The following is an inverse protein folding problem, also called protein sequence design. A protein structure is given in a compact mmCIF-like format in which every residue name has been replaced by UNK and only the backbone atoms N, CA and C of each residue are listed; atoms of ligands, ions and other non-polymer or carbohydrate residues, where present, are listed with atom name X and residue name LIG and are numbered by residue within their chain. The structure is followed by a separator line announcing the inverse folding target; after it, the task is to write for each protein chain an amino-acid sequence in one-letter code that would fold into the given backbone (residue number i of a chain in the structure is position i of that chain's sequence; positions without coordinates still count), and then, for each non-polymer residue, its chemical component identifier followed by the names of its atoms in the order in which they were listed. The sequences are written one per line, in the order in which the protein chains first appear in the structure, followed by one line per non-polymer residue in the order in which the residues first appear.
data_IF_912178985629
#
_entry.id   IF_912178985629
#
_cell.length_a   1.000
_cell.length_b   1.000
_cell.length_c   1.000
_cell.angle_alpha   90.00
_cell.angle_beta   90.00
_cell.angle_gamma   90.00
#
_symmetry.space_group_name_H-M   'P 1'
#
loop_
_entity.id
_entity.type
_entity.pdbx_description
1 polymer ?
#
# COMPACT_ATOMS: atom_id res chain seq x y z
N UNK A 1 5.84 -12.51 0.88
CA UNK A 1 5.15 -13.33 -0.87
C UNK A 1 6.75 -13.64 -0.95
N UNK A 2 6.84 -14.53 -1.87
CA UNK A 2 7.99 -14.80 -2.50
C UNK A 2 8.03 -14.78 -4.30
N UNK A 3 9.00 -14.26 -4.72
CA UNK A 3 9.23 -14.83 -6.56
C UNK A 3 9.79 -16.04 -6.93
N UNK A 4 9.46 -16.78 -7.84
CA UNK A 4 10.20 -17.95 -8.09
C UNK A 4 11.66 -17.77 -7.68
N UNK A 5 11.95 -18.83 -7.25
CA UNK A 5 13.89 -18.82 -7.42
C UNK A 5 14.11 -18.94 -8.44
N UNK A 6 13.90 -19.78 -9.18
CA UNK A 6 14.47 -19.52 -11.42
C UNK A 6 14.45 -18.46 -11.35
N UNK A 7 15.09 -17.81 -11.91
CA UNK A 7 14.59 -16.53 -12.92
C UNK A 7 14.25 -16.25 -14.18
N UNK A 8 12.97 -15.97 -14.30
CA UNK A 8 12.69 -16.42 -16.01
C UNK A 8 12.33 -15.15 -15.93
N UNK A 9 12.13 -14.59 -17.41
CA UNK A 9 11.57 -13.10 -17.77
C UNK A 9 12.64 -11.95 -17.46
N UNK A 10 11.92 -10.82 -17.18
CA UNK A 10 12.85 -9.17 -17.26
C UNK A 10 11.55 -8.40 -17.34
N UNK A 11 11.89 -7.34 -16.00
CA UNK A 11 10.90 -6.15 -16.35
C UNK A 11 9.97 -6.19 -16.01
N UNK A 12 8.78 -6.51 -16.15
CA UNK A 12 7.50 -6.59 -15.49
C UNK A 12 6.92 -7.63 -15.97
N UNK A 13 7.34 -8.97 -16.81
CA UNK A 13 7.38 -10.01 -17.03
C UNK A 13 8.68 -11.09 -16.20
N UNK A 14 8.73 -10.32 -14.95
CA UNK A 14 9.69 -11.23 -13.50
C UNK A 14 9.13 -11.08 -12.71
N UNK A 15 8.05 -12.08 -11.74
CA UNK A 15 7.68 -12.50 -10.64
C UNK A 15 6.81 -11.85 -10.33
N UNK A 16 6.21 -11.32 -11.44
CA UNK A 16 4.93 -10.22 -10.92
C UNK A 16 3.55 -10.66 -10.72
N UNK A 17 3.42 -9.79 -9.56
CA UNK A 17 1.57 -9.85 -9.29
C UNK A 17 1.45 -8.45 -8.37
N UNK A 18 0.62 -8.32 -7.39
CA UNK A 18 0.04 -7.14 -6.81
C UNK A 18 -0.83 -7.35 -5.78
N UNK A 19 -0.65 -6.61 -5.04
CA UNK A 19 -1.63 -6.26 -3.90
C UNK A 19 -3.05 -5.57 -4.52
N UNK A 20 -4.08 -5.86 -4.50
CA UNK A 20 -5.41 -4.45 -4.77
C UNK A 20 -6.28 -4.30 -3.85
N UNK A 21 -5.63 -3.20 -2.76
CA UNK A 21 -6.80 -2.38 -2.02
C UNK A 21 -8.29 -2.59 -2.59
N UNK A 22 -9.06 -2.20 -1.73
CA UNK A 22 -10.33 -2.32 -2.54
C UNK A 22 -10.54 -3.04 -3.87
N UNK A 23 -9.58 -3.33 -4.49
CA UNK A 23 -9.77 -4.45 -5.81
C UNK A 23 -9.50 -3.05 -6.50
N UNK A 24 -8.57 -1.96 -6.20
CA UNK A 24 -8.59 -0.65 -7.12
C UNK A 24 -7.34 -0.12 -6.74
N UNK A 25 -6.43 -0.59 -5.86
CA UNK A 25 -5.36 0.90 -5.26
C UNK A 25 -4.57 -0.57 -5.54
N UNK A 26 -3.19 -0.27 -6.31
CA UNK A 26 -2.20 -1.48 -5.78
C UNK A 26 -1.21 -1.15 -5.50
N UNK A 27 -0.65 -1.90 -4.46
CA UNK A 27 0.84 -2.31 -4.37
C UNK A 27 1.58 -3.20 -5.04
N UNK A 28 2.22 -3.09 -5.85
CA UNK A 28 3.21 -3.59 -7.09
C UNK A 28 4.15 -4.78 -6.40
N UNK A 29 3.55 -5.86 -6.44
CA UNK A 29 4.78 -7.18 -6.60
C UNK A 29 5.54 -7.20 -7.64
N UNK A 30 6.96 -7.55 -7.63
CA UNK A 30 7.43 -7.55 -8.13
C UNK A 30 8.73 -8.61 -8.43
N UNK A 31 9.31 -9.24 -8.65
CA UNK A 31 10.75 -9.74 -8.53
C UNK A 31 12.05 -7.95 -9.03
N UNK A 32 12.27 -7.28 -8.10
CA UNK A 32 13.10 -6.24 -8.24
C UNK A 32 14.44 -6.56 -7.98
N UNK A 33 15.11 -7.39 -7.82
CA UNK A 33 16.39 -7.62 -7.35
C UNK A 33 17.50 -8.02 -8.99
N UNK A 34 18.00 -6.87 -8.90
CA UNK A 34 19.35 -6.50 -10.17
C UNK A 34 17.73 -6.81 -11.27
N UNK A 35 16.61 -6.40 -11.56
CA UNK A 35 16.23 -5.91 -12.73
C UNK A 35 14.92 -4.91 -12.93
N UNK A 36 15.80 -4.37 -14.12
CA UNK A 36 15.56 -2.98 -15.01
C UNK A 36 14.38 -3.03 -15.54
N UNK A 37 13.44 -1.85 -14.96
CA UNK A 37 12.22 -1.68 -15.37
C UNK A 37 11.44 -0.10 -15.30
N UNK A 38 10.72 0.36 -15.51
CA UNK A 38 10.30 1.45 -14.87
C UNK A 38 9.98 2.11 -13.81
N UNK A 39 10.72 2.65 -12.95
CA UNK A 39 10.56 3.45 -11.71
C UNK A 39 8.84 2.90 -10.87
N UNK A 40 8.26 3.49 -11.30
CA UNK A 40 7.36 3.14 -10.66
C UNK A 40 6.48 2.26 -10.88
N UNK A 41 6.92 0.40 -11.03
CA UNK A 41 6.33 -0.61 -11.75
C UNK A 41 7.24 -1.54 -10.73
N UNK A 42 8.00 -0.88 -9.75
CA UNK A 42 8.83 -1.89 -9.19
C UNK A 42 8.62 -2.13 -7.80
N UNK A 43 8.93 -3.22 -7.17
CA UNK A 43 8.36 -3.66 -5.79
C UNK A 43 8.00 -2.42 -5.34
N UNK A 44 6.42 -2.75 -4.42
CA UNK A 44 6.14 -1.85 -3.64
C UNK A 44 6.03 -0.15 -3.86
N UNK A 45 5.71 -0.55 -5.13
CA UNK A 45 5.62 1.40 -6.07
C UNK A 45 3.97 1.08 -5.46
N UNK A 46 3.56 2.47 -5.28
CA UNK A 46 1.83 2.70 -5.98
C UNK A 46 1.90 2.46 -7.26
N UNK A 47 1.31 1.16 -8.16
CA UNK A 47 2.04 1.00 -9.61
C UNK A 47 1.01 2.57 -10.29
N UNK A 48 1.82 3.06 -10.98
CA UNK A 48 2.05 3.95 -12.14
C UNK A 48 1.52 4.76 -11.40
N UNK A 49 1.90 5.69 -10.29
CA UNK A 49 1.79 6.82 -9.24
C UNK A 49 3.01 6.79 -8.49
N UNK A 50 3.58 6.06 -7.92
CA UNK A 50 4.74 6.22 -7.05
C UNK A 50 6.03 5.31 -7.05
N UNK A 51 7.05 5.47 -7.37
CA UNK A 51 8.05 4.30 -6.80
C UNK A 51 8.08 4.30 -5.53
N UNK A 52 9.18 3.39 -5.02
CA UNK A 52 9.10 3.28 -3.37
C UNK A 52 10.74 4.23 -3.64
N UNK A 53 10.82 4.26 -2.11
CA UNK A 53 11.51 5.26 -1.73
C UNK A 53 12.97 4.73 -2.07
N UNK A 54 13.31 3.40 -1.99
CA UNK A 54 13.73 2.59 -2.15
C UNK A 54 13.74 1.23 -2.67
N UNK A 55 14.82 0.44 -3.21
CA UNK A 55 14.75 -0.86 -3.50
C UNK A 55 15.06 -1.93 -2.40
N UNK A 56 14.15 -2.44 -1.82
CA UNK A 56 14.52 -3.31 -0.37
C UNK A 56 14.29 -4.19 -0.90
N UNK A 57 14.35 -5.13 -2.23
CA UNK A 57 13.55 -6.15 -2.63
C UNK A 57 14.75 -7.46 -2.31
N UNK A 58 14.38 -8.66 -1.26
CA UNK A 58 15.73 -9.96 -1.32
C UNK A 58 15.52 -10.74 -2.81
N UNK A 59 16.76 -11.27 -2.74
CA UNK A 59 16.99 -12.11 -3.83
C UNK A 59 15.66 -12.94 -4.71
N UNK A 60 15.68 -13.20 -5.64
CA UNK A 60 14.52 -14.32 -5.92
C UNK A 60 14.51 -15.82 -5.58
N UNK A 61 13.44 -16.11 -5.20
CA UNK A 61 13.31 -17.56 -3.91
C UNK A 61 13.41 -16.90 -2.34
N UNK A 62 13.86 -15.60 -1.87
CA UNK A 62 13.86 -15.39 -0.55
C UNK A 62 11.98 -14.61 -0.52
N UNK A 63 11.84 -15.08 0.92
CA UNK A 63 10.20 -14.22 1.43
C UNK A 63 10.77 -13.17 1.56
N UNK A 64 9.44 -12.28 1.43
CA UNK A 64 9.49 -10.94 1.39
C UNK A 64 8.24 -10.53 2.10
N UNK A 65 8.47 -9.28 3.05
CA UNK A 65 7.19 -8.64 3.82
C UNK A 65 6.74 -7.57 2.70
N UNK A 66 5.54 -7.17 3.26
CA UNK A 66 4.68 -5.81 3.21
C UNK A 66 4.24 -5.98 3.90
N UNK A 67 4.20 -4.92 4.63
CA UNK A 67 3.29 -3.99 6.23
C UNK A 67 2.71 -2.39 5.14
N UNK A 68 1.53 -3.03 5.03
CA UNK A 68 0.43 -1.97 4.34
C UNK A 68 -0.74 -1.38 5.28
N UNK A 69 -0.21 0.07 5.50
CA UNK A 69 -0.77 0.78 6.39
C UNK A 69 -1.83 1.90 4.97
N UNK A 70 -3.20 1.40 4.83
CA UNK A 70 -4.35 1.79 3.81
C UNK A 70 -5.46 2.81 4.91
N UNK A 71 -5.15 4.22 4.30
CA UNK A 71 -6.46 5.03 4.80
C UNK A 71 -6.97 5.06 3.27
N UNK A 72 -8.51 4.61 3.15
CA UNK A 72 -9.41 4.40 1.77
C UNK A 72 -9.59 5.69 1.15
N UNK A 73 -9.60 6.40 0.40
CA UNK A 73 -10.34 7.44 0.27
C UNK A 73 -11.89 7.27 0.37
N UNK A 74 -12.55 8.43 1.02
CA UNK A 74 -13.96 8.74 0.55
C UNK A 74 -14.53 9.50 -0.31
N UNK A 75 -15.40 8.63 -1.41
CA UNK A 75 -15.78 9.61 -2.36
C UNK A 75 -17.17 9.22 -1.89
N UNK A 76 -17.91 10.48 -2.45
CA UNK A 76 -19.46 10.96 -2.16
C UNK A 76 -20.16 10.07 -3.18
N UNK A 77 -21.74 10.09 -3.20
CA UNK A 77 -22.05 9.18 -3.99
C UNK A 77 -22.86 9.88 -4.96
N UNK A 78 -21.97 11.14 -5.07
CA UNK A 78 -22.62 12.02 -6.65
C UNK A 78 -20.97 11.71 -7.25
N UNK A 79 -20.21 10.83 -6.89
CA UNK A 79 -18.34 11.11 -7.38
C UNK A 79 -17.63 11.73 -7.04
N UNK A 80 -18.16 12.72 -5.87
CA UNK A 80 -17.12 13.93 -5.81
C UNK A 80 -16.23 13.19 -4.77
N UNK A 81 -14.83 13.64 -4.76
CA UNK A 81 -13.88 12.80 -3.73
C UNK A 81 -13.96 13.74 -2.23
N UNK A 82 -14.04 13.54 -1.53
CA UNK A 82 -14.30 14.34 0.13
C UNK A 82 -13.15 14.29 0.40
N UNK A 83 -12.39 12.91 0.61
CA UNK A 83 -11.08 13.01 1.01
C UNK A 83 -9.93 11.86 0.66
N UNK A 84 -8.72 12.40 -0.01
CA UNK A 84 -8.06 11.05 -0.53
C UNK A 84 -7.74 10.00 -0.18
N UNK A 85 -7.20 9.19 -0.66
CA UNK A 85 -6.41 7.57 0.45
C UNK A 85 -4.91 7.46 0.03
N UNK A 86 -4.43 7.25 1.20
CA UNK A 86 -3.28 7.02 1.38
C UNK A 86 -2.67 5.73 2.08
N UNK A 87 -1.49 5.96 1.24
CA UNK A 87 -0.85 4.30 1.56
C UNK A 87 0.58 4.27 2.40
N UNK A 88 0.63 3.88 3.28
CA UNK A 88 1.92 3.59 3.79
C UNK A 88 2.63 2.09 3.62
N UNK A 89 3.42 1.82 2.84
CA UNK A 89 4.49 0.60 2.93
C UNK A 89 5.72 0.41 3.55
N UNK A 90 5.59 -0.76 4.53
CA UNK A 90 7.52 -0.78 5.04
C UNK A 90 7.41 -2.07 3.79
N UNK A 91 8.64 -2.38 3.36
CA UNK A 91 8.94 -3.74 2.26
C UNK A 91 10.35 -4.02 3.49
N UNK A 92 10.18 -5.66 3.95
CA UNK A 92 11.28 -6.21 4.50
C UNK A 92 11.91 -5.34 6.05
N UNK A 93 10.87 -4.43 6.30
CA UNK A 93 10.61 -3.60 7.35
C UNK A 93 11.67 -1.90 7.31
N UNK A 94 11.63 -1.84 5.98
CA UNK A 94 11.73 -0.63 5.43
C UNK A 94 11.31 0.10 4.69
N UNK A 95 10.84 1.29 5.20
CA UNK A 95 9.98 2.55 4.13
C UNK A 95 10.11 2.58 3.13
N UNK A 96 9.49 2.41 2.31
CA UNK A 96 9.12 2.83 1.14
C UNK A 96 7.85 3.31 0.59
N UNK A 97 7.35 3.37 1.03
CA UNK A 97 6.04 4.79 0.82
C UNK A 97 5.66 5.25 2.30
N UNK A 98 5.73 6.30 2.34
CA UNK A 98 5.82 7.33 3.50
C UNK A 98 4.11 8.08 3.76
N UNK A 99 3.48 7.67 3.70
CA UNK A 99 1.75 8.32 3.33
C UNK A 99 1.67 9.19 2.34
N UNK A 100 1.88 8.45 1.47
CA UNK A 100 1.93 8.72 -0.17
C UNK A 100 0.11 8.86 -0.52
N UNK A 101 -0.38 9.68 -0.78
CA UNK A 101 -1.41 9.80 -1.31
C UNK A 101 -2.06 9.90 -2.69
N UNK A 102 -2.79 8.85 -2.73
CA UNK A 102 -3.38 8.51 -3.69
C UNK A 102 -4.11 9.29 -4.51
N UNK A 103 -3.51 8.87 -5.77
CA UNK A 103 -4.65 9.91 -7.14
C UNK A 103 -5.76 9.41 -8.00
N UNK A 104 -5.91 8.11 -7.70
CA UNK A 104 -7.03 7.73 -7.89
C UNK A 104 -6.66 5.82 -8.22
N UNK A 105 -7.60 5.33 -8.05
CA UNK A 105 -7.14 3.78 -8.59
C UNK A 105 -6.18 3.57 -10.00
N UNK A 106 -5.69 2.30 -9.94
CA UNK A 106 -4.66 1.81 -10.81
C UNK A 106 -4.77 1.55 -11.96
N UNK A 107 -4.41 1.84 -13.05
CA UNK A 107 -4.39 1.36 -14.09
C UNK A 107 -3.33 1.39 -15.18
N UNK A 108 -2.74 0.54 -15.87
CA UNK A 108 -1.40 0.45 -16.45
C UNK A 108 -1.78 1.42 -17.69
N UNK A 109 -2.41 1.44 -18.77
CA UNK A 109 -2.69 1.98 -19.57
C UNK A 109 -2.64 3.72 -20.05
N UNK A 110 -3.42 4.45 -18.57
CA UNK A 110 -3.72 5.49 -18.47
C UNK A 110 -3.65 6.08 -17.28
N UNK A 111 -3.51 7.43 -16.83
CA UNK A 111 -3.30 8.42 -15.49
C UNK A 111 -4.34 8.08 -14.77
N UNK A 112 -4.26 7.43 -13.51
CA UNK A 112 -5.12 7.11 -12.14
C UNK A 112 -6.11 8.13 -12.00
N UNK A 113 -7.50 7.37 -11.64
CA UNK A 113 -8.67 8.41 -11.65
C UNK A 113 -9.35 8.10 -10.08
N UNK A 114 -10.11 8.58 -9.72
CA UNK A 114 -11.39 8.14 -8.46
C UNK A 114 -12.27 8.14 -9.05
N UNK A 115 -12.85 6.95 -8.76
CA UNK A 115 -14.53 6.39 -9.34
C UNK A 115 -15.32 5.94 -7.81
N UNK A 116 -16.16 6.01 -7.89
CA UNK A 116 -17.15 5.99 -7.03
C UNK A 116 -17.16 4.85 -6.56
N UNK A 117 -16.75 4.31 -5.08
CA UNK A 117 -16.87 2.84 -5.15
C UNK A 117 -17.73 2.56 -3.53
N UNK A 118 -17.78 1.50 -2.77
CA UNK A 118 -18.29 1.07 -1.94
C UNK A 118 -16.71 1.35 -0.79
N UNK A 119 -17.05 1.89 0.55
CA UNK A 119 -16.52 2.23 1.59
C UNK A 119 -15.40 0.82 1.89
N UNK A 120 -16.42 -0.18 1.63
CA UNK A 120 -15.55 -1.34 1.78
C UNK A 120 -15.48 -2.24 0.46
N UNK A 121 -14.31 -3.31 0.37
CA UNK A 121 -13.88 -3.94 -0.41
C UNK A 121 -13.40 -4.66 -0.44
N UNK A 122 -13.05 -5.98 -1.48
CA UNK A 122 -12.10 -7.33 -1.40
C UNK A 122 -10.53 -6.56 -1.36
N UNK A 123 -9.64 -7.16 -0.64
CA UNK A 123 -7.76 -7.35 -1.19
C UNK A 123 -8.12 -8.42 -2.13
N UNK A 124 -7.86 -8.18 -3.29
CA UNK A 124 -7.41 -9.27 -4.07
C UNK A 124 -5.63 -8.98 -4.16
N UNK A 125 -4.99 -10.14 -4.75
CA UNK A 125 -4.10 -11.12 -5.23
C UNK A 125 -3.75 -11.50 -6.67
N UNK A 126 -3.03 -10.28 -7.57
CA UNK A 126 -3.25 -10.74 -8.68
C UNK A 126 -2.25 -11.34 -9.05
N UNK A 127 -2.95 -12.96 -9.83
CA UNK A 127 -2.03 -14.08 -10.84
C UNK A 127 -1.69 -13.08 -12.33
N UNK A 128 -0.75 -12.97 -12.22
CA UNK A 128 0.14 -11.62 -13.75
C UNK A 128 1.00 -13.24 -14.55
N UNK A 129 0.67 -14.22 -14.51
CA UNK A 129 0.94 -15.68 -15.00
C UNK A 129 2.73 -15.87 -14.60
N UNK A 130 3.09 -15.54 -13.58
CA UNK A 130 3.85 -15.55 -12.66
C UNK A 130 3.78 -16.53 -11.25
N UNK A 131 4.28 -17.96 -10.92
CA UNK A 131 4.03 -18.33 -10.08
C UNK A 131 4.19 -17.60 -8.71
N UNK A 132 4.10 -16.49 -8.35
CA UNK A 132 4.69 -16.21 -6.80
C UNK A 132 3.67 -16.71 -5.59
N UNK A 133 4.28 -16.60 -4.81
CA UNK A 133 4.16 -17.80 -3.46
C UNK A 133 3.69 -16.62 -2.50
N UNK A 134 2.84 -16.78 -1.89
CA UNK A 134 2.26 -15.93 -0.62
C UNK A 134 2.11 -16.64 0.63
N UNK A 135 2.32 -16.53 1.57
CA UNK A 135 1.99 -16.90 3.03
C UNK A 135 1.75 -15.76 4.24
N UNK A 136 0.93 -16.46 5.67
CA UNK A 136 0.61 -15.02 6.23
C UNK A 136 0.32 -14.13 6.08
N UNK A 137 -1.04 -14.30 5.06
CA UNK A 137 -1.57 -12.93 5.21
C UNK A 137 -2.72 -12.88 5.91
N UNK A 138 -2.67 -11.21 6.76
CA UNK A 138 -3.44 -11.01 8.15
C UNK A 138 -3.92 -9.58 7.65
N UNK A 139 -4.97 -8.99 7.75
CA UNK A 139 -6.06 -8.01 7.69
C UNK A 139 -6.28 -7.89 9.26
N UNK A 140 -5.86 -6.83 9.87
CA UNK A 140 -6.56 -5.61 10.97
C UNK A 140 -7.48 -4.43 10.57
N UNK A 141 -8.47 -3.81 10.45
CA UNK A 141 -9.16 -2.82 10.63
C UNK A 141 -8.80 -2.46 11.87
N UNK A 142 -8.22 -0.67 11.65
CA UNK A 142 -8.14 0.56 13.10
C UNK A 142 -9.18 1.09 12.45
N UNK A 143 -10.07 1.75 13.76
CA UNK A 143 -10.77 2.56 13.51
C UNK A 143 -9.74 4.34 13.51
N UNK A 144 -10.18 4.83 12.50
CA UNK A 144 -9.70 6.62 11.93
C UNK A 144 -10.32 7.47 13.22
N UNK A 145 -9.75 7.41 14.25
CA UNK A 145 -10.30 9.00 15.46
C UNK A 145 -10.56 10.13 14.30
N UNK A 146 -12.09 10.35 15.00
CA UNK A 146 -13.17 11.50 13.76
C UNK A 146 -12.74 12.16 15.04
N UNK A 147 -12.89 13.43 14.25
CA UNK A 147 -12.36 15.07 15.25
C UNK A 147 -12.60 15.45 16.10
N UNK A 148 -13.83 14.88 16.74
CA UNK A 148 -14.70 14.97 18.05
C UNK A 148 -13.53 14.52 18.50
N UNK A 149 -13.24 13.10 18.36
CA UNK A 149 -12.48 11.76 19.05
C UNK A 149 -11.32 11.94 19.49
N UNK A 150 -10.61 12.82 18.24
CA UNK A 150 -9.00 13.08 18.66
C UNK A 150 -9.30 14.36 19.49
N UNK A 151 -9.80 15.24 19.61
CA UNK A 151 -9.88 16.66 20.22
C UNK A 151 -10.51 16.18 21.80
N UNK A 152 -10.99 14.77 21.96
CA UNK A 152 -11.17 13.99 23.29
C UNK A 152 -10.07 13.54 23.87
N UNK A 153 -9.30 12.93 22.91
CA UNK A 153 -7.44 12.26 23.52
C UNK A 153 -6.79 13.32 23.97
N UNK A 154 -7.01 14.02 22.98
CA UNK A 154 -5.92 15.85 23.50
C UNK A 154 -6.05 16.29 24.18
N UNK A 155 -7.02 16.68 24.43
CA UNK A 155 -8.06 17.10 25.94
C UNK A 155 -7.42 16.07 27.37
N UNK A 156 -7.65 14.80 27.28
CA UNK A 156 -7.46 13.90 28.35
C UNK A 156 -5.70 13.40 28.23
N UNK A 157 -5.05 13.95 27.27
CA UNK A 157 -3.66 14.03 27.19
C UNK A 157 -3.03 15.22 27.85
N UNK A 158 -3.44 16.54 28.19
CA UNK A 158 -3.06 17.84 28.30
C UNK A 158 -3.55 17.72 30.05
N UNK A 159 -5.09 17.23 30.25
CA UNK A 159 -5.29 16.54 31.83
C UNK A 159 -4.23 15.89 32.30
N UNK A 160 -3.84 14.84 32.18
CA UNK A 160 -2.61 14.16 32.71
C UNK A 160 -1.27 14.89 32.71
N UNK A 161 -1.23 15.44 31.92
CA UNK A 161 0.57 16.45 32.15
C UNK A 161 0.25 17.19 32.81
N UNK A 162 -0.88 18.13 33.24
CA UNK A 162 -1.22 18.75 34.00
C UNK A 162 -0.87 18.28 35.73
N UNK A 163 -1.33 17.39 35.75
CA UNK A 163 -1.02 16.40 37.05
C UNK A 163 -0.22 15.61 37.41
N UNK A 164 0.87 15.78 35.83
CA UNK A 164 1.91 15.02 36.52
C UNK A 164 3.24 16.34 36.74
N UNK A 165 2.99 17.41 36.52
CA UNK A 165 3.72 18.85 37.02
C UNK A 165 3.44 19.27 37.73
N UNK A 166 2.51 18.70 38.66
CA UNK A 166 2.02 18.95 40.20
C UNK A 166 2.59 18.05 41.23
N UNK A 167 3.55 17.15 40.84
CA UNK A 167 4.65 16.59 41.75
C UNK A 167 6.02 17.11 41.53
#
# INVERSE_FOLDING_TARGET
WASPAKVEGNGQGRGNSGVYLLGKYEVQILDSFDNKTYFDGQAASIYKQYPPLVNACRKPGEWQTYDIIFNAPRIEKDGKLARPGFITVLHNGVLVQNHSELQGGTFYDRPPEYKAHPEKGAIDIQFHGNPVQFKNIWVREFKELLPPEKAKVANKLKELDRKSTRL
#
